data_IF_471845548455
#
_entry.id   IF_471845548455
#
_cell.length_a   1.000
_cell.length_b   1.000
_cell.length_c   1.000
_cell.angle_alpha   90.00
_cell.angle_beta   90.00
_cell.angle_gamma   90.00
#
_symmetry.space_group_name_H-M   'P 1'
#
loop_
_entity.id
_entity.type
_entity.pdbx_description
1 polymer ?
#
# COMPACT_ATOMS: atom_id res chain seq x y z
N UNK A 1 15.15 35.22 -9.35
CA UNK A 1 14.68 34.59 -8.31
C UNK A 1 15.05 33.46 -7.89
N UNK A 2 15.50 32.42 -8.46
CA UNK A 2 16.20 31.15 -7.60
C UNK A 2 17.98 31.06 -7.10
N UNK A 3 18.22 32.31 -8.35
CA UNK A 3 19.68 32.41 -7.93
C UNK A 3 20.11 33.24 -6.53
N UNK A 4 18.58 34.13 -6.72
CA UNK A 4 19.08 35.12 -5.52
C UNK A 4 18.38 34.13 -4.48
N UNK A 5 17.58 33.51 -4.11
CA UNK A 5 17.55 32.60 -3.24
C UNK A 5 18.50 31.81 -2.72
N UNK A 6 19.29 30.97 -3.38
CA UNK A 6 20.86 30.33 -3.29
C UNK A 6 21.63 31.16 -2.81
N UNK A 7 21.52 32.32 -3.54
CA UNK A 7 22.32 33.29 -2.75
C UNK A 7 22.25 33.51 -1.27
N UNK A 8 20.99 33.82 -1.20
CA UNK A 8 20.83 34.44 0.37
C UNK A 8 21.07 33.37 1.12
N UNK A 9 20.50 32.21 0.85
CA UNK A 9 20.60 30.50 1.30
C UNK A 9 22.43 30.34 1.97
N UNK A 10 22.91 30.26 0.54
CA UNK A 10 24.41 30.00 0.79
C UNK A 10 24.98 31.08 1.68
N UNK A 11 24.65 32.56 1.68
CA UNK A 11 25.30 33.66 2.98
C UNK A 11 24.90 33.46 4.30
N UNK A 12 23.47 32.89 4.47
CA UNK A 12 22.88 32.30 5.68
C UNK A 12 23.74 30.83 5.88
N UNK A 13 23.64 30.23 5.42
CA UNK A 13 24.48 29.21 5.61
C UNK A 13 25.91 29.61 6.45
N UNK A 14 26.44 30.47 5.13
CA UNK A 14 27.97 30.59 5.72
C UNK A 14 28.22 31.37 7.19
N UNK A 15 27.51 32.39 7.48
CA UNK A 15 27.00 33.08 8.24
C UNK A 15 26.98 32.33 9.90
N UNK A 16 25.86 31.40 9.32
CA UNK A 16 25.65 29.95 10.54
C UNK A 16 27.00 29.52 11.10
N UNK A 17 27.78 28.97 9.53
CA UNK A 17 28.89 28.03 9.74
C UNK A 17 29.88 28.54 10.32
N UNK A 18 30.02 29.82 10.22
CA UNK A 18 31.70 31.15 10.87
C UNK A 18 31.13 31.68 11.91
N UNK A 19 30.48 32.20 12.26
CA UNK A 19 29.66 33.37 13.41
C UNK A 19 28.95 32.72 14.35
N UNK A 20 27.78 32.21 14.38
CA UNK A 20 27.02 31.74 14.87
C UNK A 20 27.09 30.12 15.89
N UNK A 21 27.83 28.97 15.25
CA UNK A 21 28.04 27.74 15.64
C UNK A 21 29.55 27.51 16.40
N UNK A 22 29.35 27.05 17.40
CA UNK A 22 30.54 27.17 18.52
C UNK A 22 31.24 25.41 18.39
N UNK A 23 30.57 24.68 17.91
CA UNK A 23 30.68 23.19 17.82
C UNK A 23 30.12 22.19 17.19
N UNK A 24 30.22 21.64 16.03
CA UNK A 24 29.33 20.95 14.67
C UNK A 24 28.67 20.11 15.24
N UNK A 25 28.98 19.07 16.55
CA UNK A 25 28.59 17.98 17.31
C UNK A 25 26.82 18.53 18.25
N UNK A 26 27.35 19.18 18.96
CA UNK A 26 26.31 20.42 19.70
C UNK A 26 25.97 21.35 19.14
N UNK A 27 24.68 21.32 18.86
CA UNK A 27 24.17 22.92 18.44
C UNK A 27 23.53 24.05 18.99
N UNK A 28 25.29 24.45 19.92
CA UNK A 28 25.30 25.43 21.06
C UNK A 28 25.59 26.56 19.94
N UNK A 29 25.14 27.74 20.26
CA UNK A 29 24.95 28.98 19.45
C UNK A 29 26.28 30.02 20.30
N UNK A 30 27.41 30.24 19.73
CA UNK A 30 28.72 31.11 20.05
C UNK A 30 28.32 32.64 20.58
N UNK A 31 27.22 33.17 19.84
CA UNK A 31 27.04 34.46 20.37
C UNK A 31 25.71 34.84 19.58
N UNK A 32 24.60 34.55 20.68
CA UNK A 32 22.99 34.29 21.09
C UNK A 32 22.58 35.83 20.73
N UNK A 33 23.29 37.00 21.27
CA UNK A 33 22.78 38.02 21.13
C UNK A 33 23.19 38.85 19.41
N UNK A 34 24.26 38.44 18.42
CA UNK A 34 24.52 38.66 17.13
C UNK A 34 23.79 38.08 16.52
N UNK A 35 23.20 36.77 16.33
CA UNK A 35 22.10 35.99 16.09
C UNK A 35 20.54 36.47 15.85
N UNK A 36 19.67 36.87 17.21
CA UNK A 36 18.88 38.03 16.99
C UNK A 36 19.10 38.90 16.12
N UNK A 37 20.16 40.30 16.66
CA UNK A 37 20.15 41.10 15.69
C UNK A 37 20.22 40.81 14.17
N UNK A 38 20.83 39.77 13.56
CA UNK A 38 20.86 39.35 12.37
C UNK A 38 19.57 39.12 11.91
N UNK A 39 19.25 38.36 13.03
CA UNK A 39 17.57 37.87 12.44
C UNK A 39 16.58 38.54 12.58
N UNK A 40 17.09 39.52 12.70
CA UNK A 40 15.40 40.85 12.78
C UNK A 40 16.61 41.65 11.66
N UNK A 41 17.52 41.78 11.17
CA UNK A 41 17.35 42.48 10.10
C UNK A 41 16.93 41.71 8.50
N UNK A 42 17.41 40.19 8.71
CA UNK A 42 17.09 39.09 7.94
C UNK A 42 15.37 38.92 7.82
N UNK A 43 15.07 39.03 8.59
CA UNK A 43 13.10 38.86 8.79
C UNK A 43 12.50 39.46 7.30
N UNK A 44 12.59 40.99 7.21
CA UNK A 44 12.20 41.67 5.82
C UNK A 44 12.38 40.87 4.74
N UNK A 45 14.18 40.38 4.36
CA UNK A 45 13.97 39.57 3.26
C UNK A 45 13.78 38.39 3.25
N UNK A 46 13.25 37.97 4.06
CA UNK A 46 12.78 36.35 4.24
C UNK A 46 11.73 36.57 4.38
N UNK A 47 10.41 37.59 4.51
CA UNK A 47 9.11 37.46 4.23
C UNK A 47 9.45 37.98 2.58
N UNK A 48 9.59 38.81 1.82
CA UNK A 48 9.33 38.78 0.62
C UNK A 48 10.20 37.55 -0.35
N UNK A 49 10.72 36.84 0.01
CA UNK A 49 11.34 35.36 -0.23
C UNK A 49 10.38 34.34 0.36
N UNK A 50 10.00 34.72 1.37
CA UNK A 50 8.65 33.51 1.38
C UNK A 50 7.57 33.43 0.45
N UNK A 51 7.18 35.08 -0.26
CA UNK A 51 5.68 35.41 -0.76
C UNK A 51 6.09 34.75 -2.25
N UNK A 52 7.35 35.50 -2.56
CA UNK A 52 8.12 34.77 -3.92
C UNK A 52 8.10 32.94 -4.19
N UNK A 53 8.38 32.21 -2.67
CA UNK A 53 8.11 30.85 -2.90
C UNK A 53 6.94 30.73 -2.56
N UNK A 54 5.95 31.30 -1.92
CA UNK A 54 4.12 30.84 -1.97
C UNK A 54 3.83 30.88 -3.22
N UNK A 55 4.57 31.66 -4.29
CA UNK A 55 3.86 31.94 -5.58
C UNK A 55 4.44 30.98 -6.68
N UNK A 56 5.58 30.44 -6.40
CA UNK A 56 6.60 29.35 -7.22
C UNK A 56 5.71 28.16 -6.64
N UNK A 57 5.26 27.90 -5.45
CA UNK A 57 4.84 26.78 -5.36
C UNK A 57 3.04 26.33 -5.54
N UNK A 58 2.07 27.63 -5.79
CA UNK A 58 1.01 28.09 -6.64
C UNK A 58 1.02 27.28 -8.10
N UNK A 59 2.16 28.10 -8.49
CA UNK A 59 2.67 27.81 -9.95
C UNK A 59 3.02 26.19 -10.36
N UNK A 60 3.62 25.79 -9.58
CA UNK A 60 4.31 24.70 -9.70
C UNK A 60 3.03 23.32 -9.69
N UNK A 61 2.47 23.87 -8.27
CA UNK A 61 1.07 22.70 -7.93
C UNK A 61 -0.17 22.87 -8.69
N UNK A 62 -0.76 23.75 -9.76
CA UNK A 62 -1.33 24.03 -10.95
C UNK A 62 -0.42 23.03 -12.20
N UNK A 63 0.87 23.61 -12.66
CA UNK A 63 1.14 22.53 -13.78
C UNK A 63 1.65 21.19 -13.19
N UNK A 64 1.58 20.68 -12.22
CA UNK A 64 1.72 19.20 -11.35
C UNK A 64 -0.10 18.49 -12.02
N UNK A 65 -1.18 19.60 -10.48
CA UNK A 65 -2.90 19.50 -11.17
C UNK A 65 -2.75 18.97 -12.57
N UNK A 66 -2.57 20.17 -13.24
CA UNK A 66 -2.92 19.71 -14.87
C UNK A 66 -2.34 18.55 -15.54
N UNK A 67 -1.11 17.66 -15.34
CA UNK A 67 -0.30 16.97 -15.84
C UNK A 67 -1.20 15.60 -15.40
N UNK A 68 -1.33 15.78 -14.03
CA UNK A 68 -1.98 14.49 -13.02
C UNK A 68 -3.64 14.28 -13.18
N UNK A 69 -4.18 15.73 -13.99
CA UNK A 69 -5.69 15.65 -14.40
C UNK A 69 -6.63 14.45 -14.56
N UNK A 70 -5.88 13.95 -15.78
CA UNK A 70 -6.23 12.82 -16.54
C UNK A 70 -5.88 11.71 -15.58
N UNK A 71 -5.37 11.79 -15.31
CA UNK A 71 -5.08 9.99 -14.37
C UNK A 71 -5.88 9.92 -12.85
N UNK A 72 -6.72 8.99 -13.11
CA UNK A 72 -7.68 8.84 -11.74
C UNK A 72 -6.61 7.89 -10.09
N UNK A 73 -5.12 7.20 -10.85
CA UNK A 73 -4.25 6.84 -10.01
C UNK A 73 -4.23 7.43 -8.73
N UNK A 74 -4.27 8.95 -8.66
CA UNK A 74 -3.47 10.21 -8.42
C UNK A 74 -4.39 11.04 -8.01
N UNK A 75 -4.17 11.35 -6.59
CA UNK A 75 -5.23 12.29 -5.90
C UNK A 75 -4.62 13.38 -6.01
N UNK A 76 -5.27 14.70 -6.51
CA UNK A 76 -4.59 15.79 -6.79
C UNK A 76 -4.32 16.43 -4.65
N UNK A 77 -5.21 15.74 -4.18
CA UNK A 77 -5.40 16.21 -2.56
C UNK A 77 -3.80 15.25 -1.97
N UNK A 78 -3.55 16.13 -0.88
CA UNK A 78 -2.63 15.17 0.10
C UNK A 78 -3.29 13.93 1.17
N UNK A 79 -2.24 13.42 1.57
CA UNK A 79 -2.07 12.23 1.83
C UNK A 79 -4.23 12.06 2.70
N UNK A 80 -4.13 13.27 4.07
CA UNK A 80 -5.57 13.31 4.67
C UNK A 80 -6.69 13.25 4.00
N UNK A 81 -6.40 14.24 2.96
CA UNK A 81 -7.71 14.35 1.62
C UNK A 81 -8.21 13.50 0.59
N UNK A 82 -7.55 12.51 0.32
CA UNK A 82 -7.50 11.92 -0.59
C UNK A 82 -8.96 11.13 -0.92
N UNK A 83 -9.42 11.19 0.07
CA UNK A 83 -11.07 10.41 -0.23
C UNK A 83 -12.26 11.80 -0.51
N UNK A 84 -11.65 12.90 -0.25
CA UNK A 84 -12.49 14.53 -0.59
C UNK A 84 -12.54 14.22 -2.82
N UNK A 85 -11.33 13.92 -2.94
CA UNK A 85 -11.31 13.68 -4.42
C UNK A 85 -12.34 12.53 -4.91
N UNK A 86 -13.45 12.81 -5.45
CA UNK A 86 -14.06 12.11 -5.94
C UNK A 86 -13.77 11.19 -7.15
N UNK A 87 -13.16 11.56 -8.08
CA UNK A 87 -11.87 11.18 -9.34
C UNK A 87 -11.20 9.82 -8.67
N UNK A 88 -10.51 10.03 -7.07
CA UNK A 88 -9.67 8.58 -6.63
C UNK A 88 -10.12 7.82 -5.93
N UNK A 89 -11.68 8.44 -4.83
CA UNK A 89 -12.30 7.61 -4.39
C UNK A 89 -13.04 6.52 -5.56
N UNK A 90 -13.50 7.25 -6.47
CA UNK A 90 -14.30 6.37 -7.62
C UNK A 90 -13.61 5.43 -7.78
N UNK A 91 -11.69 5.45 -8.56
CA UNK A 91 -11.28 4.61 -8.88
C UNK A 91 -10.44 3.71 -7.71
N UNK A 92 -10.23 3.85 -6.55
CA UNK A 92 -9.76 2.81 -5.34
C UNK A 92 -11.53 2.18 -4.86
N UNK A 93 -12.81 2.50 -5.15
CA UNK A 93 -13.79 1.86 -5.15
C UNK A 93 -14.10 0.87 -6.01
N UNK A 94 -14.17 1.06 -7.52
CA UNK A 94 -13.54 0.03 -8.72
C UNK A 94 -12.44 -0.64 -8.54
N UNK A 95 -11.64 -0.85 -7.68
CA UNK A 95 -10.79 -1.84 -7.12
C UNK A 95 -10.76 -2.56 -6.25
N UNK A 96 -12.01 -1.88 -5.10
CA UNK A 96 -12.59 -2.93 -4.52
C UNK A 96 -13.37 -3.74 -4.97
N UNK A 97 -14.15 -3.10 -5.79
CA UNK A 97 -15.35 -4.34 -6.53
C UNK A 97 -14.57 -5.07 -7.53
N UNK A 98 -14.04 -4.82 -8.08
CA UNK A 98 -13.33 -5.71 -9.05
C UNK A 98 -12.33 -6.99 -8.30
N UNK A 99 -12.06 -6.60 -7.22
CA UNK A 99 -10.98 -7.48 -6.38
C UNK A 99 -11.98 -8.34 -5.71
N UNK A 100 -13.24 -8.29 -4.95
CA UNK A 100 -14.18 -8.86 -4.83
C UNK A 100 -14.90 -10.21 -5.76
N UNK A 101 -15.33 -9.82 -6.71
CA UNK A 101 -16.17 -10.11 -7.78
C UNK A 101 -15.08 -11.14 -8.34
N UNK A 102 -14.19 -10.40 -8.89
CA UNK A 102 -13.36 -11.40 -10.45
C UNK A 102 -11.92 -11.41 -9.22
N UNK A 103 -12.06 -12.32 -7.96
CA UNK A 103 -10.80 -12.64 -7.12
C UNK A 103 -10.18 -14.07 -8.29
N UNK A 104 -8.78 -13.86 -8.63
CA UNK A 104 -8.48 -15.11 -9.55
C UNK A 104 -8.73 -16.71 -8.64
N UNK A 105 -7.64 -16.59 -7.31
CA UNK A 105 -7.87 -17.86 -6.54
C UNK A 105 -9.21 -18.32 -6.32
N UNK A 106 -10.43 -17.62 -6.22
CA UNK A 106 -11.72 -18.26 -6.10
C UNK A 106 -12.26 -18.59 -7.34
N UNK A 107 -12.15 -17.57 -8.26
CA UNK A 107 -12.55 -18.13 -9.94
C UNK A 107 -11.51 -19.57 -9.89
N UNK A 108 -10.35 -20.11 -10.21
CA UNK A 108 -9.69 -21.12 -10.31
C UNK A 108 -10.46 -21.94 -9.21
N UNK A 109 -10.26 -21.89 -7.58
CA UNK A 109 -11.17 -22.69 -6.70
C UNK A 109 -12.25 -23.50 -7.53
N UNK A 110 -13.38 -22.20 -7.79
CA UNK A 110 -14.55 -23.02 -8.23
C UNK A 110 -14.08 -23.82 -10.14
N UNK A 111 -13.68 -23.36 -10.73
CA UNK A 111 -13.27 -24.09 -11.87
C UNK A 111 -12.80 -25.39 -11.66
N UNK A 112 -11.63 -25.82 -10.16
CA UNK A 112 -11.51 -26.77 -10.11
C UNK A 112 -12.43 -27.82 -9.60
N UNK A 113 -13.55 -27.04 -8.44
CA UNK A 113 -14.49 -28.00 -8.05
C UNK A 113 -15.54 -28.50 -9.11
N UNK A 114 -15.91 -27.41 -10.39
CA UNK A 114 -16.69 -27.77 -11.28
C UNK A 114 -16.46 -28.80 -12.34
N UNK A 115 -15.21 -28.80 -12.50
CA UNK A 115 -14.21 -30.08 -13.03
C UNK A 115 -14.42 -31.37 -12.72
N UNK A 116 -14.42 -31.14 -10.92
CA UNK A 116 -14.16 -32.83 -10.53
C UNK A 116 -15.51 -32.77 -10.41
N UNK A 117 -16.65 -32.07 -9.68
CA UNK A 117 -17.97 -32.51 -9.95
C UNK A 117 -18.79 -33.02 -11.05
N UNK A 118 -18.15 -32.68 -12.40
CA UNK A 118 -18.31 -32.82 -13.80
C UNK A 118 -17.82 -34.47 -13.84
N UNK A 119 -16.76 -34.70 -13.36
CA UNK A 119 -15.84 -35.93 -13.43
C UNK A 119 -16.46 -37.12 -12.37
N UNK A 120 -16.91 -36.48 -11.27
CA UNK A 120 -17.67 -37.44 -10.48
C UNK A 120 -19.14 -37.78 -10.75
N UNK A 121 -19.88 -36.68 -11.36
CA UNK A 121 -21.48 -37.16 -12.58
C UNK A 121 -20.94 -38.43 -14.24
N UNK A 122 -19.78 -38.19 -14.41
CA UNK A 122 -19.57 -39.14 -15.54
C UNK A 122 -19.02 -40.32 -14.97
N UNK A 123 -18.25 -40.53 -13.98
CA UNK A 123 -17.98 -41.99 -13.24
C UNK A 123 -19.23 -42.64 -12.51
N UNK A 124 -19.85 -41.72 -11.68
CA UNK A 124 -21.00 -42.20 -11.26
C UNK A 124 -22.39 -42.88 -12.66
N UNK A 125 -22.15 -42.07 -13.68
CA UNK A 125 -22.99 -42.51 -14.42
C UNK A 125 -22.36 -44.03 -15.65
N UNK A 126 -21.23 -43.90 -15.33
CA UNK A 126 -20.54 -45.16 -15.76
C UNK A 126 -20.97 -46.45 -14.77
N UNK A 127 -20.68 -45.99 -13.54
CA UNK A 127 -20.82 -47.22 -12.06
C UNK A 127 -22.31 -47.46 -12.12
N UNK A 128 -23.29 -47.11 -12.86
CA UNK A 128 -24.88 -47.08 -12.83
C UNK A 128 -24.57 -48.12 -13.77
N UNK A 129 -23.81 -48.31 -14.65
CA UNK A 129 -24.23 -48.96 -16.06
C UNK A 129 -24.14 -49.99 -15.82
N UNK A 130 -22.66 -50.33 -14.99
CA UNK A 130 -21.75 -51.46 -14.66
C UNK A 130 -22.29 -51.99 -13.86
N UNK A 131 -23.03 -51.67 -12.85
CA UNK A 131 -23.90 -51.89 -11.02
C UNK A 131 -22.45 -52.33 -10.28
N UNK A 132 -21.52 -51.94 -10.21
CA UNK A 132 -19.81 -51.59 -9.72
C UNK A 132 -20.58 -50.53 -8.27
N UNK A 133 -21.21 -51.24 -7.63
CA UNK A 133 -21.37 -50.45 -6.38
C UNK A 133 -20.08 -50.75 -5.10
N UNK A 134 -19.25 -51.82 -4.67
CA UNK A 134 -18.64 -52.10 -4.18
C UNK A 134 -17.13 -51.14 -4.43
N UNK A 135 -16.49 -51.51 -5.39
CA UNK A 135 -15.66 -50.61 -5.63
C UNK A 135 -15.63 -49.44 -5.83
N UNK A 136 -16.32 -48.52 -5.67
CA UNK A 136 -16.66 -47.14 -5.28
C UNK A 136 -16.39 -46.49 -3.53
N UNK A 137 -17.21 -47.65 -2.97
CA UNK A 137 -17.13 -47.35 -1.99
C UNK A 137 -15.75 -47.36 -1.27
N UNK A 138 -14.85 -48.46 -1.64
CA UNK A 138 -13.56 -48.67 -1.80
C UNK A 138 -12.87 -47.47 -1.34
N UNK A 139 -12.48 -46.99 -3.14
CA UNK A 139 -11.91 -45.57 -3.43
C UNK A 139 -12.42 -44.67 -2.79
N UNK A 140 -13.39 -44.70 -2.38
CA UNK A 140 -13.92 -43.16 -1.60
C UNK A 140 -13.37 -43.60 -0.22
N UNK A 141 -13.23 -43.96 0.41
CA UNK A 141 -12.38 -44.68 1.65
C UNK A 141 -10.62 -43.80 1.80
N UNK A 142 -10.19 -44.98 0.33
CA UNK A 142 -8.91 -44.45 0.03
C UNK A 142 -8.46 -42.93 0.03
N UNK A 143 -9.61 -42.44 -0.97
CA UNK A 143 -9.51 -41.14 -1.10
C UNK A 143 -9.64 -40.39 0.49
N UNK A 144 -10.21 -40.41 1.25
CA UNK A 144 -10.61 -39.73 2.54
C UNK A 144 -9.50 -40.09 3.39
N UNK A 145 -8.54 -41.13 3.06
CA UNK A 145 -7.32 -41.29 3.98
C UNK A 145 -6.27 -40.22 3.53
N UNK A 146 -6.36 -39.96 2.33
CA UNK A 146 -4.92 -39.16 1.57
C UNK A 146 -5.35 -37.83 1.74
N UNK A 147 -6.53 -37.19 2.05
CA UNK A 147 -7.20 -36.00 2.15
C UNK A 147 -6.73 -35.69 4.04
N UNK A 148 -6.81 -36.89 4.82
CA UNK A 148 -6.35 -36.52 6.11
C UNK A 148 -4.77 -36.46 6.66
N UNK A 149 -4.25 -37.39 5.50
CA UNK A 149 -2.36 -37.07 5.64
C UNK A 149 -2.08 -36.13 5.28
N UNK A 150 -2.59 -35.53 3.80
CA UNK A 150 -2.25 -34.23 3.02
C UNK A 150 -2.40 -32.69 4.41
N UNK A 151 -3.66 -33.41 4.87
CA UNK A 151 -4.31 -32.17 5.83
C UNK A 151 -3.26 -32.27 6.60
N UNK A 152 -2.93 -33.42 7.73
CA UNK A 152 -1.49 -33.90 8.50
C UNK A 152 -0.33 -33.11 8.36
N UNK A 153 0.38 -33.12 6.66
CA UNK A 153 1.22 -32.67 6.49
C UNK A 153 1.38 -31.10 6.15
N UNK A 154 0.11 -30.51 5.65
CA UNK A 154 -0.15 -28.74 5.83
C UNK A 154 0.11 -28.22 7.00
N UNK A 155 -0.47 -28.92 7.78
CA UNK A 155 -0.60 -28.55 9.75
C UNK A 155 0.91 -28.77 9.82
N UNK A 156 1.25 -29.79 9.92
CA UNK A 156 2.82 -29.99 10.90
C UNK A 156 3.75 -28.48 9.91
N UNK A 157 4.02 -28.58 8.57
CA UNK A 157 4.59 -27.33 7.73
C UNK A 157 3.88 -25.88 8.01
N UNK A 158 2.80 -25.58 8.69
CA UNK A 158 2.40 -24.58 8.96
C UNK A 158 1.40 -24.65 10.27
N UNK A 159 2.42 -24.35 11.57
CA UNK A 159 2.11 -24.42 12.58
C UNK A 159 1.28 -23.30 12.93
N UNK A 160 1.12 -21.95 12.47
CA UNK A 160 0.14 -20.61 13.03
C UNK A 160 -1.43 -21.37 12.65
N UNK A 161 -1.78 -22.12 11.19
CA UNK A 161 -2.59 -22.48 10.67
C UNK A 161 -3.58 -23.36 11.76
N UNK A 162 -2.95 -24.44 12.85
CA UNK A 162 -3.19 -25.05 14.06
C UNK A 162 -4.24 -24.28 14.59
N UNK A 163 -3.91 -22.97 15.16
CA UNK A 163 -4.45 -22.20 15.91
C UNK A 163 -6.04 -21.74 15.75
N UNK A 164 -5.71 -21.16 14.23
CA UNK A 164 -6.84 -20.52 13.87
C UNK A 164 -8.00 -21.45 13.51
N UNK A 165 -7.80 -22.64 12.75
CA UNK A 165 -8.49 -24.04 12.56
C UNK A 165 -9.13 -24.62 14.25
N UNK A 166 -8.41 -24.82 15.12
CA UNK A 166 -9.00 -25.31 16.39
C UNK A 166 -10.14 -24.25 16.76
N UNK A 167 -10.18 -22.97 16.63
CA UNK A 167 -10.57 -21.57 17.33
C UNK A 167 -11.94 -21.92 16.33
N UNK A 168 -11.94 -21.99 14.86
CA UNK A 168 -13.19 -21.77 13.99
C UNK A 168 -13.78 -23.20 14.40
N UNK A 169 -13.20 -24.60 14.58
CA UNK A 169 -14.22 -25.75 15.10
C UNK A 169 -14.74 -25.63 16.22
N UNK A 170 -14.52 -24.47 17.02
CA UNK A 170 -15.13 -24.43 18.43
C UNK A 170 -16.11 -23.47 18.81
N UNK A 171 -16.38 -22.56 17.64
CA UNK A 171 -17.26 -21.98 16.64
C UNK A 171 -18.98 -22.54 16.40
#
# INVERSE_FOLDING_TARGET
>A
MIIFFLFQLLFVRLLCKLLFIQNNHLLALRNLRLYYTFSYFSFFFDCFLGFIMCLSRITKGIFCTLIFFARLDYSAYGRGLEMYDSSYASYVSFFHIERNQRHPVLNVFIDIIRQRLIDIRKLKLKLTMENINQTYENEKLSQLRRFRWALAYTLIHNEQLKRYRKHRLSL
#
